data_IF_640498518561
#
_entry.id   IF_640498518561
#
_cell.length_a   1.000
_cell.length_b   1.000
_cell.length_c   1.000
_cell.angle_alpha   90.00
_cell.angle_beta   90.00
_cell.angle_gamma   90.00
#
_symmetry.space_group_name_H-M   'P 1'
#
loop_
_entity.id
_entity.type
_entity.pdbx_description
1 polymer ?
#
# COMPACT_ATOMS: atom_id res chain seq x y z
N UNK A 1 15.39 18.16 6.75
CA UNK A 1 15.43 16.16 7.19
C UNK A 1 15.94 15.75 5.64
N UNK A 2 17.04 14.98 5.55
CA UNK A 2 17.36 14.56 4.08
C UNK A 2 16.60 13.79 3.73
N UNK A 3 15.81 13.53 2.52
CA UNK A 3 15.23 12.32 2.06
C UNK A 3 15.93 10.80 2.05
N UNK A 4 17.02 10.64 1.42
CA UNK A 4 18.19 9.68 1.96
C UNK A 4 17.55 9.04 3.28
N UNK A 5 17.66 9.70 4.34
CA UNK A 5 17.44 9.51 6.00
C UNK A 5 15.75 8.76 6.09
N UNK A 6 15.31 8.79 4.84
CA UNK A 6 14.21 8.61 5.58
C UNK A 6 13.84 7.17 5.63
N UNK A 7 12.60 6.73 6.40
CA UNK A 7 12.83 5.12 6.64
C UNK A 7 11.13 5.05 6.08
N UNK A 8 10.35 4.11 5.05
CA UNK A 8 8.92 4.49 4.64
C UNK A 8 8.42 2.74 5.30
N UNK A 9 7.32 3.33 4.96
CA UNK A 9 6.19 1.96 5.29
C UNK A 9 4.82 2.47 4.94
N UNK A 10 3.71 1.79 5.63
CA UNK A 10 2.49 2.10 5.14
C UNK A 10 1.19 1.20 4.83
N UNK A 11 0.32 2.00 4.09
CA UNK A 11 -1.18 0.65 4.15
C UNK A 11 -1.53 1.41 2.98
N UNK A 12 -2.17 0.23 1.90
CA UNK A 12 -3.34 -0.03 1.03
C UNK A 12 -4.22 -0.96 1.35
N UNK A 13 -5.06 -0.97 0.11
CA UNK A 13 -6.36 -1.42 0.51
C UNK A 13 -5.84 -3.08 -0.93
N UNK A 14 -4.96 -2.66 -1.06
CA UNK A 14 -4.63 -3.51 -2.40
C UNK A 14 -3.38 -4.33 -1.91
N UNK A 15 -2.59 -5.94 -1.82
CA UNK A 15 -1.49 -5.96 -1.47
C UNK A 15 -0.30 -6.47 -2.38
N UNK A 16 -0.41 -5.40 -3.83
CA UNK A 16 0.61 -5.52 -4.93
C UNK A 16 1.50 -5.16 -3.84
N UNK A 17 2.66 -5.57 -4.23
CA UNK A 17 4.36 -5.17 -3.93
C UNK A 17 4.44 -4.14 -4.26
N UNK A 18 5.51 -2.70 -4.23
CA UNK A 18 6.02 -1.98 -4.61
C UNK A 18 6.70 -1.99 -5.85
N UNK A 19 7.12 -2.93 -6.73
CA UNK A 19 7.70 -2.96 -7.60
C UNK A 19 6.90 -3.15 -8.91
N UNK A 20 6.04 -4.23 -8.62
CA UNK A 20 4.38 -4.27 -9.54
C UNK A 20 3.56 -3.19 -9.24
N UNK A 21 3.65 -2.08 -8.56
CA UNK A 21 2.60 -0.80 -8.01
C UNK A 21 3.30 -0.14 -8.68
N UNK A 22 4.78 -0.13 -9.15
CA UNK A 22 5.54 0.96 -10.05
C UNK A 22 5.04 0.54 -11.83
N UNK A 23 4.69 -0.79 -11.78
CA UNK A 23 4.59 -1.15 -13.41
C UNK A 23 2.68 -0.61 -13.61
N UNK A 24 2.14 -1.11 -12.51
CA UNK A 24 0.58 -0.25 -13.02
C UNK A 24 0.65 1.27 -12.79
N UNK A 25 1.62 1.63 -12.39
CA UNK A 25 1.43 3.32 -12.12
C UNK A 25 1.93 4.04 -13.36
N UNK A 26 2.94 3.37 -14.19
CA UNK A 26 3.44 3.48 -15.41
C UNK A 26 3.90 5.24 -15.33
N UNK A 27 4.74 5.47 -14.46
CA UNK A 27 5.08 7.16 -14.03
C UNK A 27 6.69 6.66 -14.57
N UNK A 28 7.73 6.25 -13.64
CA UNK A 28 8.58 5.83 -14.17
C UNK A 28 9.77 4.96 -15.33
N UNK A 29 10.23 5.05 -15.87
CA UNK A 29 10.80 4.34 -17.34
C UNK A 29 11.26 2.50 -16.85
N UNK A 30 11.07 2.02 -17.54
CA UNK A 30 10.88 0.91 -17.56
C UNK A 30 12.21 0.02 -16.92
N UNK A 31 13.30 1.06 -17.58
CA UNK A 31 15.06 0.17 -16.98
C UNK A 31 15.26 0.86 -15.68
N UNK A 32 14.81 2.17 -15.18
CA UNK A 32 14.67 2.57 -13.73
C UNK A 32 13.71 1.27 -13.18
N UNK A 33 12.71 0.73 -13.34
CA UNK A 33 12.18 0.14 -12.49
C UNK A 33 12.85 -1.01 -12.12
N UNK A 34 13.56 -1.54 -13.28
CA UNK A 34 13.88 -2.73 -13.20
C UNK A 34 15.10 -2.95 -12.52
N UNK A 35 15.80 -1.68 -12.13
CA UNK A 35 16.79 -1.42 -11.31
C UNK A 35 16.65 -1.52 -10.06
N UNK A 36 15.10 -0.67 -9.77
CA UNK A 36 14.92 -0.56 -8.37
C UNK A 36 13.92 -1.80 -7.87
N UNK A 37 13.49 -2.61 -8.98
CA UNK A 37 13.06 -3.74 -8.86
C UNK A 37 13.52 -4.73 -6.85
N UNK A 38 14.81 -4.83 -7.19
CA UNK A 38 15.57 -6.19 -5.64
C UNK A 38 14.89 -5.08 -4.49
N UNK A 39 14.96 -3.71 -4.25
CA UNK A 39 14.38 -2.85 -3.52
C UNK A 39 12.79 -3.02 -3.21
N UNK A 40 12.27 -3.02 -3.82
CA UNK A 40 10.62 -2.63 -4.05
C UNK A 40 9.84 -4.06 -4.02
N UNK A 41 10.50 -5.28 -4.52
CA UNK A 41 9.47 -6.32 -4.61
C UNK A 41 9.07 -6.97 -3.08
N UNK A 42 10.13 -7.14 -1.91
CA UNK A 42 9.77 -7.49 -0.91
C UNK A 42 9.08 -5.97 -0.43
N UNK A 43 8.52 -5.01 -0.38
CA UNK A 43 7.93 -4.13 0.07
C UNK A 43 6.59 -4.16 -0.21
N UNK A 44 5.14 -4.93 0.77
CA UNK A 44 4.30 -5.18 0.51
C UNK A 44 3.55 -4.13 1.97
N UNK A 45 2.38 -3.25 0.97
CA UNK A 45 1.65 -2.48 1.97
C UNK A 45 0.79 -3.44 2.81
N UNK A 46 0.65 -3.13 4.46
CA UNK A 46 -0.11 -3.38 5.38
C UNK A 46 -1.20 -3.35 4.97
N UNK A 47 -2.64 -4.25 5.96
CA UNK A 47 -3.29 -4.41 5.43
C UNK A 47 -4.49 -2.72 6.08
N UNK A 48 -5.23 -2.03 4.79
CA UNK A 48 -5.87 -0.64 4.85
C UNK A 48 -7.47 -0.67 5.70
N UNK A 49 -8.03 0.55 5.92
CA UNK A 49 -8.99 0.23 6.44
C UNK A 49 -10.10 0.52 4.99
N UNK A 50 -11.29 -0.08 4.95
CA UNK A 50 -11.75 0.10 3.53
C UNK A 50 -13.34 0.40 4.07
N UNK A 51 -13.91 1.61 3.68
CA UNK A 51 -15.42 1.68 3.95
C UNK A 51 -16.03 2.37 2.55
N UNK A 52 -16.84 1.71 2.12
CA UNK A 52 -16.86 1.41 0.27
C UNK A 52 -17.93 3.10 0.24
N UNK A 53 -19.14 3.22 1.27
CA UNK A 53 -19.30 4.56 1.13
C UNK A 53 -18.61 5.66 1.42
N UNK A 54 -17.50 5.69 1.14
CA UNK A 54 -16.30 6.94 1.49
C UNK A 54 -15.82 7.27 0.37
N UNK A 55 -16.07 6.17 -0.78
CA UNK A 55 -14.95 5.79 -2.27
C UNK A 55 -15.28 5.44 -3.22
N UNK A 56 -15.44 5.48 -4.52
CA UNK A 56 -15.98 5.18 -5.63
C UNK A 56 -16.42 3.40 -5.50
N UNK A 57 -17.52 3.56 -5.94
CA UNK A 57 -17.83 1.71 -6.10
C UNK A 57 -16.95 1.14 -6.89
N UNK A 58 -16.67 1.48 -7.83
CA UNK A 58 -15.49 0.52 -8.80
C UNK A 58 -13.86 0.18 -8.10
N UNK A 59 -14.03 1.03 -6.77
CA UNK A 59 -12.69 0.19 -6.38
C UNK A 59 -12.65 -1.08 -5.48
N UNK A 60 -13.94 -1.65 -5.71
CA UNK A 60 -14.40 -2.67 -4.82
C UNK A 60 -13.63 -3.94 -5.27
N UNK A 61 -12.98 -4.35 -6.23
CA UNK A 61 -12.27 -5.21 -6.88
C UNK A 61 -10.48 -5.08 -6.40
N UNK A 62 -10.19 -3.78 -6.40
CA UNK A 62 -8.96 -3.44 -5.99
C UNK A 62 -8.83 -4.17 -4.52
N UNK A 63 -9.47 -4.44 -3.44
CA UNK A 63 -9.65 -3.92 -2.26
C UNK A 63 -9.39 -5.73 -1.40
N UNK A 64 -8.40 -6.26 -1.54
CA UNK A 64 -8.05 -7.39 -1.28
C UNK A 64 -7.01 -7.74 0.00
N UNK A 65 -6.68 -6.33 0.57
CA UNK A 65 -5.54 -6.13 1.70
C UNK A 65 -6.46 -5.19 2.87
N UNK A 66 -7.42 -6.06 3.60
CA UNK A 66 -8.29 -5.12 4.15
C UNK A 66 -8.58 -5.77 5.63
N UNK A 67 -8.32 -4.48 6.87
CA UNK A 67 -8.39 -4.78 8.41
C UNK A 67 -9.78 -4.80 8.45
N UNK A 68 -10.22 -6.28 9.45
CA UNK A 68 -11.21 -6.95 9.60
C UNK A 68 -12.08 -6.39 10.38
N UNK A 69 -13.35 -6.47 10.75
CA UNK A 69 -13.89 -6.08 12.10
C UNK A 69 -14.61 -4.15 12.85
N UNK A 70 -14.74 -4.29 14.03
CA UNK A 70 -15.54 -2.87 13.97
C UNK A 70 -14.49 -2.07 13.91
N UNK A 71 -14.82 -0.76 13.40
CA UNK A 71 -14.22 0.56 13.77
C UNK A 71 -13.11 0.90 14.61
N UNK A 72 -13.51 0.34 16.00
CA UNK A 72 -12.91 0.77 17.13
C UNK A 72 -11.99 -0.80 16.95
N UNK A 73 -12.02 -1.85 16.75
CA UNK A 73 -10.94 -2.86 16.45
C UNK A 73 -9.83 -2.50 15.14
N UNK A 74 -10.59 -1.84 14.01
CA UNK A 74 -9.78 -1.42 12.84
C UNK A 74 -8.66 -0.25 13.74
N UNK A 75 -9.14 0.45 14.04
CA UNK A 75 -8.23 2.13 14.93
C UNK A 75 -7.33 1.57 15.69
N UNK A 76 -7.74 0.29 16.41
CA UNK A 76 -6.85 -0.67 17.66
C UNK A 76 -5.75 -1.48 16.66
N UNK A 77 -5.90 -1.98 15.65
CA UNK A 77 -4.82 -2.08 14.82
C UNK A 77 -3.84 -1.17 14.28
N UNK A 78 -4.55 0.04 13.69
CA UNK A 78 -3.27 0.77 13.20
C UNK A 78 -2.82 1.42 14.09
N UNK A 79 -3.31 1.79 15.51
CA UNK A 79 -2.47 2.01 16.54
C UNK A 79 -1.64 0.95 16.77
N UNK A 80 -1.71 -0.24 16.68
CA UNK A 80 -0.32 -1.21 16.70
C UNK A 80 1.04 -1.30 15.75
N UNK A 81 0.13 -0.41 14.37
CA UNK A 81 0.91 -0.83 13.79
C UNK A 81 2.37 0.20 13.29
N UNK A 82 1.96 1.53 14.18
CA UNK A 82 2.81 2.62 14.50
C UNK A 82 4.00 2.04 15.76
#
# INVERSE_FOLDING_TARGET
VDPDDLVFGGWDINNMNLADAMTRAKVLDIDLQKQLRPYMESMVPLPGIYDPDFIAANQGSRANNVIKGTKKQQVDQIIRDI
#
